data_IF_632862684686
#
_entry.id   IF_632862684686
#
_cell.length_a   1.000
_cell.length_b   1.000
_cell.length_c   1.000
_cell.angle_alpha   90.00
_cell.angle_beta   90.00
_cell.angle_gamma   90.00
#
_symmetry.space_group_name_H-M   'P 1'
#
loop_
_entity.id
_entity.type
_entity.pdbx_description
1 polymer ?
#
# COMPACT_ATOMS: atom_id res chain seq x y z
N UNK A 1 -19.94 34.04 56.54
CA UNK A 1 -18.85 33.53 55.71
C UNK A 1 -19.68 32.13 54.74
N UNK A 2 -21.04 31.77 55.43
CA UNK A 2 -21.76 30.44 54.58
C UNK A 2 -21.89 31.09 53.12
N UNK A 3 -22.06 32.34 52.97
CA UNK A 3 -22.31 32.94 51.71
C UNK A 3 -21.42 33.06 50.71
N UNK A 4 -20.38 33.33 51.00
CA UNK A 4 -18.82 33.38 50.23
C UNK A 4 -18.66 31.83 48.98
N UNK A 5 -18.52 30.72 50.52
CA UNK A 5 -18.21 29.52 49.83
C UNK A 5 -19.64 29.01 48.97
N UNK A 6 -20.67 29.11 49.24
CA UNK A 6 -21.92 29.11 48.15
C UNK A 6 -21.69 30.08 46.71
N UNK A 7 -21.31 31.39 47.13
CA UNK A 7 -20.90 31.81 45.96
C UNK A 7 -19.94 30.87 44.88
N UNK A 8 -18.46 31.02 45.89
CA UNK A 8 -17.33 30.16 45.21
C UNK A 8 -17.87 28.68 44.49
N UNK A 9 -19.12 28.23 45.02
CA UNK A 9 -19.50 26.98 44.70
C UNK A 9 -20.06 27.05 43.22
N UNK A 10 -21.61 27.89 43.14
CA UNK A 10 -21.81 28.26 41.96
C UNK A 10 -20.72 28.80 40.83
N UNK A 11 -19.68 29.15 41.52
CA UNK A 11 -19.03 29.99 40.17
C UNK A 11 -18.19 28.85 39.62
N UNK A 12 -17.61 28.07 40.18
CA UNK A 12 -17.22 27.05 40.37
C UNK A 12 -17.83 25.58 39.00
N UNK A 13 -18.95 25.75 39.77
CA UNK A 13 -19.72 24.71 38.79
C UNK A 13 -20.16 25.64 37.31
N UNK A 14 -20.38 26.68 37.49
CA UNK A 14 -20.44 27.55 36.05
C UNK A 14 -19.21 27.61 35.18
N UNK A 15 -17.85 27.81 35.86
CA UNK A 15 -17.17 28.16 35.32
C UNK A 15 -16.62 26.74 34.89
N UNK A 16 -16.70 25.27 35.84
CA UNK A 16 -16.38 24.09 34.95
C UNK A 16 -17.60 23.74 33.56
N UNK A 17 -18.47 24.45 33.84
CA UNK A 17 -19.22 24.25 32.56
C UNK A 17 -19.33 24.59 31.44
N UNK A 18 -18.47 26.11 31.73
CA UNK A 18 -18.66 26.79 30.60
C UNK A 18 -16.75 26.41 29.98
N UNK A 19 -16.15 26.08 30.78
CA UNK A 19 -15.09 24.99 30.38
C UNK A 19 -15.22 23.91 29.03
N UNK A 20 -16.28 22.82 30.01
CA UNK A 20 -16.69 22.48 29.01
C UNK A 20 -17.06 22.53 27.40
N UNK A 21 -18.20 23.15 27.85
CA UNK A 21 -18.92 24.00 26.72
C UNK A 21 -17.53 24.36 25.61
N UNK A 22 -16.46 25.46 26.02
CA UNK A 22 -15.27 25.53 25.29
C UNK A 22 -14.53 24.66 24.33
N UNK A 23 -14.53 23.43 25.12
CA UNK A 23 -13.79 22.51 25.03
C UNK A 23 -14.37 21.67 23.81
N UNK A 24 -15.52 21.39 24.00
CA UNK A 24 -16.70 20.63 23.26
C UNK A 24 -16.69 21.66 22.03
N UNK A 25 -17.02 22.86 21.56
CA UNK A 25 -16.83 23.75 20.78
C UNK A 25 -15.33 23.47 20.09
N UNK A 26 -13.88 23.65 20.63
CA UNK A 26 -12.57 23.26 20.26
C UNK A 26 -12.70 21.84 19.76
N UNK A 27 -13.48 20.87 20.29
CA UNK A 27 -13.09 19.77 19.32
C UNK A 27 -13.47 19.53 18.23
N UNK A 28 -15.18 20.40 18.11
CA UNK A 28 -15.79 20.36 16.46
C UNK A 28 -14.91 21.27 15.75
N UNK A 29 -13.98 22.11 16.44
CA UNK A 29 -13.20 22.80 15.35
C UNK A 29 -11.90 22.58 15.19
N UNK A 30 -11.47 21.51 16.11
CA UNK A 30 -10.29 20.88 15.46
C UNK A 30 -10.63 19.44 14.72
N UNK A 31 -11.66 18.87 14.60
CA UNK A 31 -12.29 18.07 13.77
C UNK A 31 -13.05 18.60 12.05
N UNK A 32 -13.08 19.79 12.35
CA UNK A 32 -13.30 20.61 10.96
C UNK A 32 -11.68 20.88 10.59
N UNK A 33 -10.65 21.32 10.78
CA UNK A 33 -9.24 21.67 10.41
C UNK A 33 -8.95 20.21 10.19
N UNK A 34 -8.88 19.25 11.18
CA UNK A 34 -8.09 18.01 10.42
C UNK A 34 -8.90 17.32 9.67
N UNK A 35 -10.22 17.73 9.73
CA UNK A 35 -10.84 16.51 8.17
C UNK A 35 -10.68 17.25 6.79
N UNK A 36 -10.56 19.02 7.41
CA UNK A 36 -10.18 20.00 5.62
C UNK A 36 -8.93 19.46 5.47
N UNK A 37 -7.48 19.04 6.17
CA UNK A 37 -6.55 18.80 6.10
C UNK A 37 -6.25 17.24 5.70
N UNK A 38 -6.99 16.25 5.84
CA UNK A 38 -7.60 15.05 5.98
C UNK A 38 -8.03 15.26 3.84
N UNK A 39 -9.00 15.72 4.15
CA UNK A 39 -9.37 15.88 2.30
C UNK A 39 -8.51 16.58 1.79
N UNK A 40 -7.48 17.38 2.12
CA UNK A 40 -6.30 17.59 1.25
C UNK A 40 -5.23 16.99 0.83
N UNK A 41 -4.91 16.52 1.88
CA UNK A 41 -3.92 14.79 1.80
C UNK A 41 -4.49 14.09 1.39
N UNK A 42 -5.41 13.37 0.79
CA UNK A 42 -6.42 12.83 -0.02
C UNK A 42 -6.76 13.14 -1.34
N UNK A 43 -6.83 14.50 -1.09
CA UNK A 43 -7.20 15.46 -3.00
C UNK A 43 -5.25 15.34 -3.65
N UNK A 44 -4.45 15.83 -2.93
CA UNK A 44 -3.14 15.59 -3.19
C UNK A 44 -2.28 13.94 -3.19
N UNK A 45 -2.70 13.69 -2.34
CA UNK A 45 -2.60 11.64 -2.65
C UNK A 45 -2.93 11.69 -4.11
N UNK A 46 -4.79 11.39 -4.38
CA UNK A 46 -5.32 11.14 -5.82
C UNK A 46 -4.52 11.50 -7.10
N UNK A 47 -3.67 13.24 -6.64
CA UNK A 47 -3.12 13.54 -7.49
C UNK A 47 -1.70 13.74 -7.66
N UNK A 48 -1.26 13.21 -6.92
CA UNK A 48 0.24 13.17 -7.28
C UNK A 48 0.78 11.81 -6.26
N UNK A 49 1.72 11.23 -7.24
CA UNK A 49 2.17 9.85 -6.84
C UNK A 49 3.45 9.41 -6.06
N UNK A 50 2.07 9.93 -4.60
CA UNK A 50 3.18 9.66 -3.38
C UNK A 50 3.07 8.28 -2.66
N UNK A 51 3.33 7.62 -2.06
CA UNK A 51 3.77 6.74 -1.17
C UNK A 51 2.42 6.40 -0.73
N UNK A 52 1.66 5.19 -0.56
CA UNK A 52 0.79 4.37 0.32
C UNK A 52 0.92 4.89 1.97
N UNK A 53 1.93 4.09 2.48
CA UNK A 53 2.45 3.93 3.69
C UNK A 53 2.43 5.23 4.40
N UNK A 54 3.21 6.27 3.97
CA UNK A 54 3.67 7.23 4.61
C UNK A 54 2.75 8.31 4.95
N UNK A 55 2.22 8.78 3.37
CA UNK A 55 1.34 9.45 3.41
C UNK A 55 -0.36 9.36 3.96
N UNK A 56 -0.86 8.46 4.23
CA UNK A 56 -2.17 7.84 4.77
C UNK A 56 -1.68 7.94 6.58
N UNK A 57 -0.61 7.20 6.68
CA UNK A 57 -0.57 6.70 7.78
C UNK A 57 -0.06 7.65 8.96
N UNK A 58 1.10 8.86 8.27
CA UNK A 58 1.24 9.99 9.30
C UNK A 58 -0.28 11.23 8.85
N UNK A 59 -0.58 11.59 7.91
CA UNK A 59 -1.41 12.13 7.33
C UNK A 59 -2.78 11.96 8.61
N UNK A 60 -3.27 10.72 8.67
CA UNK A 60 -4.28 10.21 9.14
C UNK A 60 -3.79 9.95 11.14
N UNK A 61 -2.71 10.18 11.66
CA UNK A 61 -2.38 9.87 12.85
C UNK A 61 -2.32 11.71 12.90
N UNK A 62 -1.69 12.51 12.10
CA UNK A 62 -2.14 13.73 12.22
C UNK A 62 -3.08 14.60 12.47
N UNK A 63 -4.71 14.09 11.47
CA UNK A 63 -6.02 14.47 11.61
C UNK A 63 -6.46 13.87 12.69
N UNK A 64 -5.95 12.49 13.26
CA UNK A 64 -6.63 12.13 15.07
C UNK A 64 -6.49 12.89 15.31
N UNK A 65 -5.33 13.53 15.56
CA UNK A 65 -5.28 14.23 16.73
C UNK A 65 -5.37 15.37 16.56
N UNK A 66 -5.93 16.19 15.58
CA UNK A 66 -6.64 17.81 15.72
C UNK A 66 -7.79 17.73 16.86
N UNK A 67 -8.67 16.96 16.72
CA UNK A 67 -9.76 17.36 17.66
C UNK A 67 -9.12 17.11 19.21
N UNK A 68 -8.50 16.21 19.32
CA UNK A 68 -7.59 16.24 20.81
C UNK A 68 -6.87 17.46 21.01
N UNK A 69 -6.24 18.25 20.34
CA UNK A 69 -5.41 19.08 20.51
C UNK A 69 -6.42 20.53 20.26
N UNK A 70 -7.34 20.57 19.56
CA UNK A 70 -8.62 21.18 19.83
C UNK A 70 -9.32 21.41 21.40
N UNK A 71 -9.55 20.20 21.64
CA UNK A 71 -10.32 20.29 22.55
C UNK A 71 -9.04 20.19 23.96
N UNK A 72 -8.22 20.14 24.12
CA UNK A 72 -7.05 20.43 25.35
C UNK A 72 -6.77 22.13 24.88
N UNK A 73 -6.84 22.52 23.79
CA UNK A 73 -6.25 23.94 23.58
C UNK A 73 -7.95 25.08 23.75
N UNK A 74 -9.12 24.31 23.99
CA UNK A 74 -10.62 24.63 24.91
C UNK A 74 -10.20 24.69 26.14
N UNK A 75 -9.79 23.28 26.75
CA UNK A 75 -9.48 23.22 28.19
C UNK A 75 -8.81 23.82 28.66
N UNK A 76 -7.59 24.33 28.11
CA UNK A 76 -6.81 24.90 28.88
C UNK A 76 -6.81 25.98 29.35
N UNK A 77 -7.70 26.94 28.85
CA UNK A 77 -7.49 28.46 29.26
C UNK A 77 -8.46 28.65 30.41
N UNK A 78 -7.55 29.09 31.49
CA UNK A 78 -7.95 29.53 33.03
C UNK A 78 -9.31 29.97 32.70
N UNK A 79 -10.16 29.80 33.63
CA UNK A 79 -11.27 30.79 33.70
C UNK A 79 -11.01 31.68 35.58
N UNK A 80 -10.59 32.69 35.11
CA UNK A 80 -10.92 33.29 36.58
C UNK A 80 -12.24 33.54 37.29
N UNK A 81 -12.59 33.20 38.52
CA UNK A 81 -13.72 33.38 39.08
C UNK A 81 -14.66 34.78 39.29
N UNK A 82 -13.53 35.74 38.97
CA UNK A 82 -14.07 36.92 38.75
C UNK A 82 -14.44 37.34 37.32
N UNK A 83 -13.70 36.90 36.15
CA UNK A 83 -14.39 36.51 34.58
C UNK A 83 -15.57 35.98 34.62
N UNK A 84 -15.59 34.71 35.81
CA UNK A 84 -17.03 33.78 35.62
C UNK A 84 -18.46 34.27 36.34
N UNK A 85 -18.23 35.56 36.83
CA UNK A 85 -18.57 36.30 37.94
C UNK A 85 -19.44 37.85 37.35
N UNK A 86 -18.38 38.13 36.38
CA UNK A 86 -19.03 39.07 35.41
C UNK A 86 -20.14 38.75 34.50
N UNK A 87 -19.44 37.61 34.55
CA UNK A 87 -20.31 36.87 33.03
C UNK A 87 -21.89 35.85 33.67
N UNK A 88 -21.84 36.16 34.62
CA UNK A 88 -23.44 35.70 35.49
C UNK A 88 -24.35 36.81 35.82
N UNK A 89 -23.37 37.70 35.77
CA UNK A 89 -24.37 39.18 36.32
C UNK A 89 -24.90 39.74 34.86
N UNK A 90 -24.09 39.75 33.82
CA UNK A 90 -24.16 39.77 32.73
C UNK A 90 -25.26 39.02 31.80
N UNK A 91 -25.62 37.89 32.05
CA UNK A 91 -25.94 36.85 31.54
C UNK A 91 -27.51 37.00 32.16
N UNK A 92 -27.61 37.49 33.51
CA UNK A 92 -28.97 37.22 34.73
C UNK A 92 -29.57 38.53 34.75
N UNK A 93 -28.76 39.76 34.83
CA UNK A 93 -28.62 41.24 34.94
C UNK A 93 -28.65 41.46 36.32
N UNK A 94 -27.82 40.78 37.34
CA UNK A 94 -27.70 40.87 38.49
C UNK A 94 -26.51 42.34 38.54
N UNK A 95 -26.21 43.01 37.87
CA UNK A 95 -26.08 44.75 37.85
C UNK A 95 -25.18 44.99 39.10
N UNK A 96 -24.07 43.74 38.81
CA UNK A 96 -22.63 44.04 39.06
C UNK A 96 -22.56 42.98 40.59
N UNK A 97 -23.43 42.89 41.00
CA UNK A 97 -23.70 41.92 42.68
C UNK A 97 -23.02 41.01 42.60
N UNK A 98 -22.82 39.99 41.87
CA UNK A 98 -22.07 39.30 42.05
C UNK A 98 -20.27 39.14 41.76
N UNK A 99 -20.28 40.05 41.02
CA UNK A 99 -18.72 40.74 40.68
C UNK A 99 -18.05 41.24 42.02
N UNK A 100 -18.67 42.12 42.81
CA UNK A 100 -18.71 43.12 43.52
C UNK A 100 -18.74 41.98 44.82
N UNK A 101 -19.37 41.03 45.08
CA UNK A 101 -19.44 40.42 46.32
C UNK A 101 -17.61 39.64 46.01
N UNK A 102 -17.50 38.97 44.84
CA UNK A 102 -16.18 38.34 44.83
C UNK A 102 -14.91 39.29 45.01
N UNK A 103 -15.11 40.63 44.23
CA UNK A 103 -14.10 41.58 44.35
C UNK A 103 -14.21 41.99 46.42
N UNK A 104 -15.08 41.77 46.65
CA UNK A 104 -15.43 41.98 48.33
C UNK A 104 -14.22 40.97 49.47
N UNK A 105 -14.27 39.86 48.69
CA UNK A 105 -13.45 38.47 49.30
C UNK A 105 -12.30 38.85 49.08
N UNK A 106 -11.76 39.89 48.00
CA UNK A 106 -10.35 39.57 47.90
C UNK A 106 -9.22 40.27 48.43
N UNK A 107 -10.27 41.40 49.12
CA UNK A 107 -10.06 42.28 49.67
C UNK A 107 -10.05 42.33 51.31
N UNK A 108 -9.02 42.46 52.51
CA UNK A 108 -8.94 42.42 53.32
C UNK A 108 -9.86 43.33 54.80
N UNK A 109 -10.94 44.01 54.02
CA UNK A 109 -12.15 45.06 54.66
C UNK A 109 -13.21 44.25 54.46
N UNK A 110 -13.40 43.12 55.12
CA UNK A 110 -14.47 42.48 55.91
C UNK A 110 -15.59 42.76 57.08
N UNK A 111 -15.82 44.24 56.90
CA UNK A 111 -16.99 44.73 57.62
C UNK A 111 -18.12 44.59 57.32
N UNK A 112 -18.86 44.66 58.33
CA UNK A 112 -20.43 44.10 58.68
C UNK A 112 -20.75 44.31 57.40
N UNK A 113 -20.45 45.48 56.40
CA UNK A 113 -21.41 45.98 55.10
C UNK A 113 -20.78 44.78 53.81
N UNK A 114 -19.72 44.76 54.25
CA UNK A 114 -19.44 43.44 53.55
C UNK A 114 -20.06 42.22 53.27
N UNK A 115 -20.08 41.95 54.56
CA UNK A 115 -21.00 40.93 55.20
C UNK A 115 -22.53 40.86 54.41
N UNK A 116 -23.19 41.84 54.22
CA UNK A 116 -24.53 42.04 53.82
C UNK A 116 -24.31 41.96 52.12
N UNK A 117 -23.66 42.68 51.82
CA UNK A 117 -23.28 42.64 50.33
C UNK A 117 -23.03 41.06 49.63
N UNK A 118 -22.69 39.85 50.30
CA UNK A 118 -22.59 38.80 50.01
C UNK A 118 -23.74 38.23 50.24
N UNK A 119 -23.99 38.41 51.64
CA UNK A 119 -25.25 37.62 51.80
C UNK A 119 -26.52 38.04 50.56
N UNK A 120 -26.23 39.33 50.47
CA UNK A 120 -27.97 39.30 49.10
C UNK A 120 -26.99 38.69 48.21
N UNK A 121 -26.05 39.02 47.50
CA UNK A 121 -25.69 38.08 46.15
C UNK A 121 -25.73 36.62 46.37
N UNK A 122 -25.42 35.77 47.45
CA UNK A 122 -25.52 34.46 47.89
C UNK A 122 -27.52 34.22 47.79
N UNK A 123 -28.18 35.36 48.06
CA UNK A 123 -29.54 34.81 47.98
C UNK A 123 -29.99 34.77 46.78
N UNK A 124 -29.39 36.09 45.90
CA UNK A 124 -29.72 36.14 44.34
C UNK A 124 -29.28 34.75 43.26
N UNK A 125 -28.19 34.27 43.71
CA UNK A 125 -27.46 33.18 43.08
C UNK A 125 -28.64 31.46 43.33
N UNK A 126 -29.64 31.53 44.50
CA UNK A 126 -30.59 30.71 44.92
C UNK A 126 -31.49 30.39 43.47
N UNK A 127 -32.09 31.88 42.95
CA UNK A 127 -32.94 31.74 42.01
C UNK A 127 -32.33 31.02 40.56
N UNK A 128 -30.75 31.27 40.73
CA UNK A 128 -29.80 30.58 39.33
C UNK A 128 -29.93 29.30 39.18
N UNK A 129 -30.26 28.84 38.07
CA UNK A 129 -30.22 27.39 37.43
C UNK A 129 -28.80 27.23 36.64
N UNK A 130 -27.54 26.74 37.24
CA UNK A 130 -26.77 27.15 36.24
C UNK A 130 -27.03 25.85 35.25
N UNK A 131 -27.44 25.09 34.64
CA UNK A 131 -27.68 24.39 34.45
C UNK A 131 -28.77 24.52 32.88
N UNK A 132 -29.70 25.68 33.55
CA UNK A 132 -30.43 26.19 32.44
C UNK A 132 -29.91 27.32 31.54
N UNK A 133 -28.78 27.85 32.14
CA UNK A 133 -28.58 29.11 31.83
C UNK A 133 -27.18 28.65 30.59
N UNK A 134 -26.59 27.35 30.74
CA UNK A 134 -25.91 27.13 29.83
C UNK A 134 -26.08 25.74 29.46
N UNK A 135 -27.12 25.67 28.59
CA UNK A 135 -27.61 24.12 27.87
C UNK A 135 -26.68 23.77 26.65
N UNK A 136 -26.59 22.80 26.79
CA UNK A 136 -25.35 21.87 25.75
C UNK A 136 -26.09 22.25 24.43
N UNK A 137 -25.97 22.70 23.41
CA UNK A 137 -26.04 22.97 22.25
C UNK A 137 -24.82 22.11 21.27
N UNK A 138 -25.09 21.63 20.18
CA UNK A 138 -24.80 21.44 19.25
C UNK A 138 -24.36 23.03 18.17
N UNK A 139 -22.67 23.05 18.20
CA UNK A 139 -22.41 24.26 17.67
C UNK A 139 -22.42 23.99 16.42
N UNK A 140 -22.69 25.05 15.49
CA UNK A 140 -23.33 25.34 14.29
C UNK A 140 -22.61 24.96 13.20
N UNK A 141 -21.45 24.59 13.78
CA UNK A 141 -19.83 23.86 13.04
C UNK A 141 -19.96 22.54 13.03
N UNK A 142 -21.08 21.86 13.49
CA UNK A 142 -21.57 20.38 13.28
C UNK A 142 -22.04 20.18 11.59
N UNK A 143 -22.87 21.50 10.24
CA UNK A 143 -22.68 21.25 9.66
C UNK A 143 -21.76 21.01 8.43
N UNK A 144 -20.42 22.26 8.27
CA UNK A 144 -19.36 22.00 7.87
C UNK A 144 -18.72 20.61 8.02
N UNK A 145 -18.22 20.06 9.13
CA UNK A 145 -18.16 19.00 9.48
C UNK A 145 -18.68 17.83 9.07
N UNK A 146 -19.85 17.47 9.07
CA UNK A 146 -20.91 16.67 8.44
C UNK A 146 -20.19 16.65 6.88
N UNK A 147 -20.21 17.41 6.12
CA UNK A 147 -19.96 17.80 4.75
C UNK A 147 -18.57 17.17 4.60
N UNK A 148 -17.14 17.73 5.25
CA UNK A 148 -15.91 16.94 5.30
C UNK A 148 -15.96 15.44 5.43
N UNK A 149 -16.67 15.44 6.29
CA UNK A 149 -16.75 13.54 6.76
C UNK A 149 -17.34 12.98 5.93
N UNK A 150 -18.59 12.95 4.53
CA UNK A 150 -18.92 12.83 3.88
C UNK A 150 -18.22 12.99 2.97
N UNK A 151 -17.66 13.80 2.36
CA UNK A 151 -16.59 13.81 1.25
C UNK A 151 -15.98 13.14 1.37
N UNK A 152 -14.91 13.36 2.72
CA UNK A 152 -13.89 11.73 3.34
C UNK A 152 -14.51 10.52 3.01
N UNK A 153 -15.72 10.11 3.55
CA UNK A 153 -16.05 8.75 2.89
C UNK A 153 -16.11 8.95 1.51
N UNK A 154 -16.74 9.33 0.68
CA UNK A 154 -16.78 9.62 -0.59
C UNK A 154 -15.71 9.55 -1.92
N UNK A 155 -14.61 10.51 -1.30
CA UNK A 155 -13.53 9.96 -1.88
C UNK A 155 -12.79 8.77 -1.38
N UNK A 156 -12.93 8.27 -0.13
CA UNK A 156 -12.68 7.06 0.14
C UNK A 156 -13.28 6.14 -0.36
N UNK A 157 -14.48 5.97 -0.99
CA UNK A 157 -15.23 5.14 -2.12
C UNK A 157 -15.15 5.04 -3.58
N UNK A 158 -14.69 6.70 -4.04
CA UNK A 158 -14.16 6.85 -5.35
C UNK A 158 -12.86 5.65 -5.38
N UNK A 159 -13.14 5.02 -6.34
CA UNK A 159 -12.48 3.80 -6.91
C UNK A 159 -10.94 4.39 -7.34
N UNK A 160 -9.76 3.81 -6.72
CA UNK A 160 -8.07 4.83 -7.20
C UNK A 160 -8.45 4.69 -8.46
N UNK A 161 -8.81 6.25 -9.35
CA UNK A 161 -8.32 6.06 -10.89
C UNK A 161 -6.41 5.47 -10.99
N UNK A 162 -6.13 5.12 -10.82
CA UNK A 162 -4.36 4.86 -10.37
C UNK A 162 -4.43 3.94 -11.83
N UNK A 163 -3.62 4.77 -12.37
CA UNK A 163 -3.14 5.04 -13.75
C UNK A 163 -2.61 3.41 -14.35
N UNK A 164 -3.59 3.24 -15.29
CA UNK A 164 -3.92 2.04 -16.34
C UNK A 164 -1.81 1.39 -16.50
N UNK A 165 -0.81 2.43 -16.61
CA UNK A 165 0.39 2.48 -16.10
C UNK A 165 0.96 1.56 -15.20
N UNK A 166 0.43 2.04 -13.77
CA UNK A 166 1.19 1.21 -12.37
C UNK A 166 0.48 -0.15 -12.13
N UNK A 167 -1.07 -0.46 -12.80
CA UNK A 167 -1.78 -1.59 -12.93
C UNK A 167 -1.07 -2.91 -13.65
N UNK A 168 -0.78 -2.13 -14.93
CA UNK A 168 0.00 -2.71 -15.64
C UNK A 168 1.39 -3.33 -15.68
N UNK A 169 2.31 -2.30 -14.92
CA UNK A 169 3.96 -2.72 -14.34
C UNK A 169 3.52 -3.53 -13.37
N UNK A 170 2.55 -3.56 -12.18
CA UNK A 170 2.55 -4.69 -11.01
C UNK A 170 1.72 -5.99 -11.86
N UNK A 171 1.00 -6.28 -12.78
CA UNK A 171 1.04 -7.11 -13.71
C UNK A 171 2.21 -7.77 -14.22
N UNK A 172 2.99 -6.79 -14.76
CA UNK A 172 4.33 -7.62 -15.61
C UNK A 172 5.82 -8.16 -14.27
N UNK A 173 5.34 -7.29 -13.02
CA UNK A 173 6.21 -7.88 -11.86
C UNK A 173 5.51 -9.16 -11.73
N UNK A 174 4.42 -9.44 -11.53
CA UNK A 174 4.15 -10.41 -11.14
C UNK A 174 4.47 -11.66 -12.19
N UNK A 175 3.99 -11.72 -13.41
CA UNK A 175 4.42 -11.94 -14.70
C UNK A 175 6.26 -12.40 -14.62
N UNK A 176 6.64 -11.29 -14.45
CA UNK A 176 8.40 -11.68 -14.48
C UNK A 176 8.73 -12.20 -13.19
N UNK A 177 8.16 -12.56 -12.07
CA UNK A 177 8.12 -12.86 -10.94
C UNK A 177 7.91 -14.89 -11.12
N UNK A 178 6.53 -14.82 -11.50
CA UNK A 178 6.08 -16.27 -11.86
C UNK A 178 6.80 -17.13 -13.25
N UNK A 179 7.80 -16.28 -14.16
CA UNK A 179 8.11 -16.91 -15.20
C UNK A 179 9.90 -17.26 -14.35
N UNK A 180 10.10 -16.61 -13.31
CA UNK A 180 11.62 -16.62 -12.75
C UNK A 180 11.58 -17.78 -11.79
N UNK A 181 10.30 -17.96 -11.28
CA UNK A 181 10.06 -19.35 -10.35
C UNK A 181 10.25 -20.29 -11.18
N UNK A 182 9.45 -20.18 -12.60
CA UNK A 182 9.15 -21.58 -13.38
C UNK A 182 10.98 -22.27 -13.79
N UNK A 183 11.49 -20.82 -14.40
CA UNK A 183 12.72 -20.42 -14.92
C UNK A 183 13.64 -21.61 -13.59
N UNK A 184 13.74 -21.09 -12.31
CA UNK A 184 14.56 -21.51 -11.66
C UNK A 184 14.39 -23.11 -11.17
N UNK A 185 13.28 -23.26 -11.59
CA UNK A 185 12.48 -24.81 -11.48
C UNK A 185 12.61 -25.80 -12.07
N UNK A 186 12.57 -25.24 -13.24
CA UNK A 186 13.11 -26.07 -14.36
C UNK A 186 14.93 -26.42 -14.38
N UNK A 187 15.45 -25.03 -14.25
CA UNK A 187 16.74 -25.41 -14.25
C UNK A 187 17.16 -26.86 -12.84
N UNK A 188 16.75 -26.29 -12.08
CA UNK A 188 17.29 -26.98 -10.65
C UNK A 188 16.51 -28.67 -10.93
N UNK A 189 15.60 -28.98 -11.47
CA UNK A 189 14.88 -30.20 -12.37
C UNK A 189 15.94 -31.09 -13.10
N UNK A 190 16.49 -30.42 -13.34
CA UNK A 190 17.42 -30.60 -14.84
C UNK A 190 18.36 -31.27 -14.43
N UNK A 191 19.39 -30.18 -13.15
CA UNK A 191 20.53 -29.99 -12.88
C UNK A 191 20.30 -31.60 -11.84
N UNK A 192 19.29 -31.53 -10.74
CA UNK A 192 18.67 -32.89 -10.26
C UNK A 192 18.93 -33.74 -10.80
N UNK A 193 18.23 -34.22 -12.02
CA UNK A 193 17.69 -35.43 -12.77
C UNK A 193 18.98 -36.18 -13.61
N UNK A 194 19.39 -34.83 -14.25
CA UNK A 194 20.69 -35.97 -15.35
C UNK A 194 21.95 -34.75 -15.05
N UNK A 195 23.02 -35.47 -14.12
CA UNK A 195 24.32 -34.66 -14.00
C UNK A 195 24.89 -34.40 -15.54
N UNK A 196 25.19 -33.40 -15.63
CA UNK A 196 25.41 -32.80 -17.29
C UNK A 196 27.34 -33.53 -17.15
N UNK A 197 26.99 -34.54 -17.99
CA UNK A 197 28.76 -35.06 -18.40
C UNK A 197 29.79 -33.36 -18.70
N UNK A 198 29.02 -32.33 -18.88
CA UNK A 198 29.44 -31.61 -19.42
C UNK A 198 29.87 -30.19 -18.63
N UNK A 199 30.41 -29.70 -17.91
CA UNK A 199 31.10 -28.65 -16.76
C UNK A 199 30.32 -26.99 -17.13
N UNK A 200 30.42 -27.06 -18.23
CA UNK A 200 30.03 -26.03 -19.41
C UNK A 200 28.03 -25.93 -19.20
N UNK A 201 27.89 -27.11 -19.28
CA UNK A 201 26.18 -27.08 -19.85
C UNK A 201 25.56 -27.00 -17.83
N UNK A 202 26.87 -27.49 -16.86
CA UNK A 202 26.44 -27.16 -15.70
C UNK A 202 26.52 -25.75 -15.33
N UNK A 203 26.93 -25.20 -15.61
CA UNK A 203 27.40 -24.10 -16.06
C UNK A 203 26.41 -22.55 -16.48
N UNK A 204 25.91 -23.59 -17.06
CA UNK A 204 25.07 -22.34 -18.16
C UNK A 204 23.42 -22.61 -17.20
N UNK A 205 23.13 -24.10 -16.69
CA UNK A 205 22.05 -24.47 -16.06
C UNK A 205 22.11 -23.93 -14.84
N UNK A 206 23.12 -23.32 -13.95
CA UNK A 206 23.16 -22.92 -12.73
C UNK A 206 22.82 -21.01 -12.63
N UNK A 207 23.50 -20.64 -14.08
CA UNK A 207 23.42 -19.32 -14.45
C UNK A 207 21.84 -19.15 -15.05
N UNK A 208 21.34 -20.29 -15.62
CA UNK A 208 19.63 -19.76 -15.91
C UNK A 208 19.13 -19.83 -14.37
N UNK A 209 19.65 -20.94 -13.31
CA UNK A 209 18.53 -20.85 -12.29
C UNK A 209 19.20 -19.32 -11.22
N UNK A 210 20.36 -19.34 -11.48
CA UNK A 210 20.65 -17.97 -10.20
C UNK A 210 20.30 -16.95 -11.29
N UNK A 211 19.81 -16.57 -12.20
CA UNK A 211 18.85 -15.61 -13.11
C UNK A 211 17.09 -15.37 -12.68
N UNK A 212 16.37 -16.51 -12.81
CA UNK A 212 15.37 -17.37 -12.39
C UNK A 212 15.30 -16.80 -11.05
N UNK A 213 16.34 -17.41 -10.21
CA UNK A 213 16.04 -16.77 -8.49
C UNK A 213 15.89 -15.21 -8.36
N UNK A 214 17.07 -14.45 -9.06
CA UNK A 214 17.15 -12.65 -8.97
C UNK A 214 15.66 -12.48 -9.69
N UNK A 215 15.35 -12.51 -10.55
CA UNK A 215 13.99 -12.53 -11.13
C UNK A 215 12.70 -12.82 -10.06
N UNK A 216 12.86 -13.38 -9.36
CA UNK A 216 11.46 -13.81 -8.85
C UNK A 216 11.71 -13.27 -6.89
N UNK A 217 13.14 -13.24 -6.62
CA UNK A 217 13.20 -12.21 -5.18
C UNK A 217 12.99 -10.54 -5.95
N UNK A 218 13.72 -10.13 -6.68
CA UNK A 218 13.78 -8.79 -7.09
C UNK A 218 13.07 -8.59 -8.89
N UNK A 219 11.65 -8.89 -9.05
CA UNK A 219 11.21 -8.74 -10.52
C UNK A 219 10.90 -7.40 -10.90
N UNK A 220 11.96 -7.07 -11.70
CA UNK A 220 12.13 -6.07 -12.89
C UNK A 220 11.39 -5.59 -13.81
N UNK A 221 11.25 -4.76 -14.70
CA UNK A 221 10.48 -4.14 -15.45
C UNK A 221 11.05 -5.48 -16.79
N UNK A 222 9.88 -5.87 -17.94
CA UNK A 222 10.14 -6.43 -18.57
C UNK A 222 11.15 -6.87 -19.73
N UNK A 223 11.39 -5.01 -20.02
CA UNK A 223 13.07 -4.83 -20.62
C UNK A 223 13.77 -5.09 -20.48
N UNK A 224 14.03 -4.64 -18.86
CA UNK A 224 15.23 -5.50 -18.22
C UNK A 224 15.53 -6.78 -17.86
N UNK A 225 14.75 -7.70 -17.68
CA UNK A 225 14.72 -8.81 -17.79
C UNK A 225 14.75 -9.64 -19.21
N UNK A 226 14.16 -9.19 -20.11
CA UNK A 226 14.12 -9.41 -21.38
C UNK A 226 15.83 -9.22 -22.06
N UNK A 227 16.55 -8.17 -21.89
CA UNK A 227 17.42 -7.52 -21.66
C UNK A 227 19.01 -9.33 -20.95
N UNK A 228 18.73 -8.86 -19.81
CA UNK A 228 19.50 -9.78 -19.46
C UNK A 228 19.39 -11.27 -19.69
N UNK A 229 18.35 -11.57 -20.15
CA UNK A 229 17.48 -13.20 -20.92
C UNK A 229 18.52 -13.28 -22.31
N UNK A 230 18.50 -12.17 -23.23
CA UNK A 230 19.06 -11.96 -24.09
C UNK A 230 20.82 -11.85 -24.26
N UNK A 231 21.44 -11.31 -22.95
CA UNK A 231 22.86 -11.51 -22.65
C UNK A 231 23.06 -12.67 -22.50
N UNK A 232 22.08 -13.59 -21.47
CA UNK A 232 22.50 -15.10 -21.22
C UNK A 232 22.43 -15.62 -22.32
N UNK A 233 21.77 -15.74 -23.10
CA UNK A 233 21.12 -16.49 -24.54
C UNK A 233 22.64 -16.44 -25.54
N UNK A 234 23.16 -15.35 -25.32
CA UNK A 234 24.31 -14.57 -26.40
C UNK A 234 25.61 -15.37 -25.76
N UNK A 235 25.91 -15.25 -24.40
CA UNK A 235 26.71 -16.09 -23.94
C UNK A 235 26.85 -17.65 -23.80
N UNK A 236 25.43 -18.31 -23.80
CA UNK A 236 25.27 -19.58 -23.85
C UNK A 236 25.36 -20.20 -25.40
N UNK A 237 25.07 -19.15 -26.39
CA UNK A 237 25.94 -19.55 -28.22
C UNK A 237 27.50 -19.21 -28.49
N UNK A 238 27.82 -18.15 -27.58
CA UNK A 238 29.24 -17.57 -27.32
C UNK A 238 30.38 -19.49 -26.88
N UNK A 239 29.43 -19.69 -25.74
CA UNK A 239 30.12 -21.01 -25.21
C UNK A 239 29.90 -22.47 -25.96
N UNK A 240 28.48 -22.87 -26.68
CA UNK A 240 28.07 -23.49 -27.38
C UNK A 240 29.36 -23.43 -29.02
N UNK A 241 29.63 -22.23 -29.22
CA UNK A 241 30.62 -21.65 -30.50
C UNK A 241 32.01 -22.40 -30.27
N UNK A 242 32.16 -22.06 -28.86
CA UNK A 242 33.39 -22.15 -28.48
C UNK A 242 33.82 -23.87 -28.21
N UNK A 243 32.77 -24.55 -27.74
CA UNK A 243 32.66 -25.87 -28.03
C UNK A 243 32.53 -26.86 -29.11
N UNK A 244 32.07 -26.24 -30.36
CA UNK A 244 32.31 -26.64 -31.51
C UNK A 244 33.42 -26.34 -32.39
N UNK A 245 34.52 -25.42 -32.19
CA UNK A 245 36.09 -25.40 -31.99
C UNK A 245 36.86 -26.71 -31.66
N UNK A 246 36.38 -26.86 -30.39
CA UNK A 246 37.11 -28.21 -29.62
C UNK A 246 37.13 -29.31 -31.00
N UNK A 247 38.47 -29.81 -31.55
CA UNK A 247 38.28 -31.09 -31.87
C UNK A 247 37.21 -32.28 -31.72
N UNK A 248 37.55 -32.44 -30.46
CA UNK A 248 37.10 -33.67 -29.90
C UNK A 248 35.51 -33.94 -30.04
N UNK A 249 34.62 -32.51 -30.38
CA UNK A 249 33.23 -32.54 -30.83
C UNK A 249 32.81 -32.63 -32.27
N UNK A 250 33.64 -31.93 -33.06
CA UNK A 250 33.31 -31.81 -33.89
C UNK A 250 33.98 -33.33 -35.12
N UNK A 251 34.29 -34.17 -34.12
CA UNK A 251 34.28 -35.42 -34.28
C UNK A 251 33.01 -36.15 -34.17
N UNK A 252 33.00 -36.37 -33.09
CA UNK A 252 31.55 -36.73 -32.46
C UNK A 252 30.08 -36.11 -33.72
N UNK A 253 30.36 -34.69 -33.95
CA UNK A 253 29.03 -34.33 -35.01
C UNK A 253 29.08 -35.11 -36.11
N UNK A 254 30.56 -35.29 -36.94
CA UNK A 254 31.05 -35.84 -38.00
C UNK A 254 30.84 -37.50 -37.70
N UNK A 255 30.32 -37.84 -36.85
CA UNK A 255 29.91 -39.68 -36.08
C UNK A 255 28.35 -39.41 -36.27
N UNK A 256 28.23 -38.63 -35.83
CA UNK A 256 26.69 -38.56 -35.73
C UNK A 256 25.76 -37.88 -37.24
N UNK A 257 26.51 -37.34 -37.97
CA UNK A 257 26.09 -37.00 -39.48
C UNK A 257 26.49 -38.05 -40.85
N UNK A 258 27.67 -38.73 -39.83
CA UNK A 258 27.35 -39.75 -40.49
C UNK A 258 27.26 -41.13 -40.28
N UNK A 259 26.53 -41.25 -39.17
CA UNK A 259 25.67 -42.27 -38.98
C UNK A 259 24.61 -42.05 -39.12
N UNK A 260 24.07 -40.60 -39.76
CA UNK A 260 22.86 -40.41 -40.21
C UNK A 260 22.36 -40.58 -41.71
N UNK A 261 23.43 -41.28 -42.71
CA UNK A 261 23.45 -40.96 -43.79
C UNK A 261 22.77 -42.09 -44.33
N UNK A 262 21.14 -43.19 -43.66
CA UNK A 262 20.79 -43.53 -44.24
C UNK A 262 19.02 -42.97 -44.14
N UNK A 263 19.03 -41.67 -44.26
CA UNK A 263 17.42 -41.15 -44.71
C UNK A 263 17.69 -39.66 -44.73
N UNK A 264 17.81 -39.09 -46.15
CA UNK A 264 17.74 -37.98 -46.56
C UNK A 264 16.78 -36.86 -46.52
N UNK A 265 15.04 -37.94 -46.22
CA UNK A 265 14.04 -37.06 -45.76
C UNK A 265 14.25 -36.20 -44.76
N UNK A 266 14.97 -36.51 -43.18
CA UNK A 266 14.39 -35.60 -42.14
C UNK A 266 14.27 -34.22 -42.47
N UNK A 267 16.29 -34.14 -42.39
CA UNK A 267 16.41 -32.86 -42.53
C UNK A 267 15.72 -31.42 -43.41
N UNK A 268 15.54 -31.97 -44.77
CA UNK A 268 14.88 -31.07 -45.84
C UNK A 268 13.39 -30.64 -45.85
N UNK A 269 12.57 -32.32 -44.52
CA UNK A 269 11.53 -31.85 -43.87
C UNK A 269 11.47 -30.85 -43.23
N UNK A 270 12.35 -30.63 -42.30
CA UNK A 270 12.51 -29.99 -40.74
C UNK A 270 13.10 -28.63 -41.67
N UNK A 271 13.65 -28.71 -42.54
CA UNK A 271 13.92 -27.07 -42.82
C UNK A 271 12.31 -26.57 -43.99
N UNK A 272 11.83 -27.02 -44.73
CA UNK A 272 10.66 -26.84 -45.11
C UNK A 272 9.62 -26.70 -43.70
N UNK A 273 9.63 -27.31 -42.75
CA UNK A 273 8.68 -27.21 -41.69
C UNK A 273 9.03 -25.48 -41.23
N UNK A 274 9.84 -25.34 -40.49
CA UNK A 274 10.95 -24.13 -40.53
C UNK A 274 10.32 -23.24 -41.73
N UNK A 275 10.59 -23.13 -42.36
CA UNK A 275 10.31 -21.89 -43.60
C UNK A 275 9.02 -21.61 -43.35
N UNK A 276 7.89 -22.77 -43.39
CA UNK A 276 6.00 -22.72 -43.14
C UNK A 276 5.72 -22.48 -42.04
N UNK A 277 6.69 -22.40 -40.97
CA UNK A 277 6.52 -21.74 -39.36
C UNK A 277 6.60 -20.35 -39.75
N UNK A 278 7.76 -20.07 -39.86
CA UNK A 278 8.09 -18.80 -40.22
C UNK A 278 7.58 -18.10 -40.89
N UNK A 279 6.81 -18.95 -42.07
CA UNK A 279 5.75 -17.92 -42.90
C UNK A 279 4.55 -17.38 -42.23
N UNK A 280 3.97 -18.72 -41.30
CA UNK A 280 3.39 -18.47 -40.31
C UNK A 280 2.95 -17.32 -39.52
N UNK A 281 4.17 -17.67 -38.53
CA UNK A 281 4.46 -16.28 -37.32
C UNK A 281 4.38 -14.73 -37.79
N UNK A 282 4.79 -14.51 -39.20
CA UNK A 282 4.99 -13.33 -39.68
C UNK A 282 3.36 -13.06 -40.35
N UNK A 283 2.49 -13.83 -39.96
CA UNK A 283 1.25 -13.16 -40.32
C UNK A 283 0.66 -13.45 -39.03
N UNK A 284 -0.03 -12.14 -38.49
CA UNK A 284 -0.40 -11.84 -36.96
C UNK A 284 -1.47 -13.33 -36.50
N UNK A 285 -1.16 -13.17 -35.24
CA UNK A 285 -1.54 -14.14 -34.03
C UNK A 285 -1.57 -15.65 -34.20
N UNK A 286 -1.37 -16.87 -33.29
CA UNK A 286 -1.41 -17.97 -33.17
C UNK A 286 -2.69 -18.62 -33.13
N UNK A 287 -3.01 -19.44 -34.52
CA UNK A 287 -3.86 -20.38 -34.33
C UNK A 287 -4.06 -21.58 -33.29
N UNK A 288 -5.22 -21.94 -33.14
CA UNK A 288 -4.89 -22.98 -31.76
C UNK A 288 -4.73 -24.11 -32.95
N UNK A 289 -4.94 -24.27 -34.29
CA UNK A 289 -5.22 -25.28 -34.70
C UNK A 289 -3.07 -25.79 -35.53
N UNK A 290 -2.56 -24.20 -35.45
CA UNK A 290 -0.81 -24.59 -35.37
C UNK A 290 -0.24 -24.61 -34.04
N UNK A 291 -0.89 -25.14 -32.62
CA UNK A 291 -0.29 -25.60 -32.23
C UNK A 291 -0.47 -27.27 -31.59
N UNK A 292 -2.03 -27.44 -32.18
CA UNK A 292 -2.35 -29.10 -32.45
C UNK A 292 -1.11 -29.49 -33.60
N UNK A 293 -0.87 -28.70 -34.74
CA UNK A 293 0.02 -29.52 -35.25
C UNK A 293 1.61 -29.77 -34.54
N UNK A 294 1.59 -28.67 -34.02
CA UNK A 294 3.15 -28.79 -33.33
C UNK A 294 3.03 -29.85 -32.53
N UNK A 295 2.40 -29.96 -31.47
CA UNK A 295 2.01 -31.41 -30.44
C UNK A 295 1.83 -32.56 -31.23
N UNK A 296 1.43 -32.59 -32.24
CA UNK A 296 1.41 -33.35 -33.02
C UNK A 296 3.08 -34.32 -33.44
N UNK A 297 3.61 -32.98 -34.17
CA UNK A 297 4.60 -33.40 -34.62
C UNK A 297 5.90 -33.35 -33.42
N UNK A 298 5.73 -32.70 -32.19
CA UNK A 298 6.23 -33.29 -31.08
C UNK A 298 6.44 -35.18 -30.62
N UNK A 299 5.21 -35.45 -31.01
CA UNK A 299 4.94 -36.48 -30.77
C UNK A 299 5.70 -37.65 -31.91
N UNK A 300 4.95 -37.09 -32.97
CA UNK A 300 5.81 -38.17 -33.97
C UNK A 300 7.38 -38.51 -33.85
N UNK A 301 8.10 -36.94 -33.69
CA UNK A 301 9.66 -36.99 -33.47
C UNK A 301 9.91 -37.90 -32.26
N UNK A 302 9.10 -37.77 -31.05
CA UNK A 302 9.17 -38.78 -29.79
C UNK A 302 9.25 -39.97 -30.09
N UNK A 303 8.25 -40.53 -30.99
CA UNK A 303 8.08 -41.91 -31.47
C UNK A 303 9.19 -42.14 -32.21
N UNK A 304 9.49 -40.99 -33.04
CA UNK A 304 11.10 -41.64 -34.09
C UNK A 304 12.26 -42.17 -33.29
N UNK A 305 12.59 -41.38 -32.12
CA UNK A 305 13.34 -41.48 -31.31
C UNK A 305 13.19 -42.03 -30.38
N UNK A 306 11.95 -42.43 -30.13
CA UNK A 306 11.64 -43.91 -29.32
C UNK A 306 11.92 -45.25 -29.94
N UNK A 307 11.47 -45.85 -31.15
CA UNK A 307 12.03 -45.85 -32.18
C UNK A 307 13.28 -46.79 -32.47
N UNK A 308 14.47 -45.60 -32.66
CA UNK A 308 15.91 -45.55 -32.63
C UNK A 308 16.35 -46.16 -31.21
N UNK A 309 15.60 -45.71 -30.07
CA UNK A 309 16.28 -46.73 -28.84
C UNK A 309 16.02 -48.02 -28.70
N UNK A 310 14.92 -48.69 -29.66
CA UNK A 310 14.70 -49.86 -29.41
C UNK A 310 15.22 -50.88 -30.68
N UNK A 311 15.89 -50.62 -31.44
CA UNK A 311 16.71 -51.00 -32.32
C UNK A 311 18.00 -51.60 -32.41
N UNK A 312 18.65 -50.46 -31.18
CA UNK A 312 19.90 -50.32 -30.63
C UNK A 312 19.97 -51.81 -30.01
N UNK A 313 19.23 -52.32 -29.34
CA UNK A 313 19.38 -53.21 -27.93
C UNK A 313 19.12 -54.66 -29.30
N UNK A 314 18.67 -54.74 -30.53
CA UNK A 314 18.58 -56.06 -31.22
C UNK A 314 19.61 -56.22 -31.96
N UNK A 315 21.07 -55.41 -31.95
CA UNK A 315 22.17 -55.66 -32.39
C UNK A 315 23.43 -55.84 -32.14
N UNK A 316 23.30 -56.28 -30.67
CA UNK A 316 24.26 -56.74 -30.12
C UNK A 316 24.46 -58.40 -29.54
N UNK A 317 23.08 -59.05 -30.15
CA UNK A 317 23.86 -60.87 -30.29
C UNK A 317 23.88 -61.40 -31.64
N UNK A 318 24.62 -60.24 -32.69
CA UNK A 318 25.10 -61.59 -33.76
C UNK A 318 26.69 -61.50 -33.97
N UNK A 319 27.74 -61.27 -32.91
CA UNK A 319 28.90 -61.80 -33.26
C UNK A 319 30.02 -62.61 -32.59
N UNK A 320 29.44 -63.72 -32.65
CA UNK A 320 30.00 -65.18 -32.42
C UNK A 320 30.91 -66.20 -33.64
#
# INVERSE_FOLDING_TARGET
MAGLDKIKDVLHRAGRRRRWQRAWRGLWHGLLVGGGLWLLVLGLFKVLPLPMGTTLGWGGLACALAPLIGFVYGWSRPERPLATARWLDLAKGFQERVSTAVELDNGKNGGPWAELVVDDAARRLDEVNVRALLPFHVPQIWKPVLLVLVLGAGLGFVPEYRSKARLQQEREQAAVEEAGQRLAEIARRTLDKRTPELDSTRKSLEAVEELGKEMAQRPRTRDETLRDLAKLTEQVDQDLQEMARKPGVRSLEKTARSGSSDSPASADELQKRLDALQKQMNGKSPEPDALEKLADALRQAQKAASAMGQNSDGMEGAKA
#
